data_IF_594062723281
#
_entry.id   IF_594062723281
#
_cell.length_a   1.000
_cell.length_b   1.000
_cell.length_c   1.000
_cell.angle_alpha   90.00
_cell.angle_beta   90.00
_cell.angle_gamma   90.00
#
_symmetry.space_group_name_H-M   'P 1'
#
loop_
_entity.id
_entity.type
_entity.pdbx_description
1 polymer ?
#
# COMPACT_ATOMS: atom_id res chain seq x y z
N UNK A 1 15.80 15.96 -1.27
CA UNK A 1 14.45 16.22 -2.09
C UNK A 1 13.65 15.32 -1.58
N UNK A 2 12.60 15.45 -1.28
CA UNK A 2 11.45 14.07 -1.43
C UNK A 2 11.35 12.96 -2.43
N UNK A 3 11.32 11.75 -2.28
CA UNK A 3 11.30 10.83 -3.04
C UNK A 3 10.40 9.78 -2.79
N UNK A 4 9.79 9.33 -4.37
CA UNK A 4 8.91 8.22 -4.31
C UNK A 4 9.69 7.25 -4.70
N UNK A 5 9.88 6.22 -4.87
CA UNK A 5 9.80 4.58 -5.15
C UNK A 5 9.03 3.56 -5.20
N UNK A 6 8.69 2.58 -5.83
CA UNK A 6 8.63 1.44 -5.82
C UNK A 6 9.69 0.18 -5.61
N UNK A 7 9.61 -0.01 -4.12
CA UNK A 7 10.51 -0.97 -3.34
C UNK A 7 10.58 -2.63 -3.64
N UNK A 8 9.44 -3.09 -4.43
CA UNK A 8 8.89 -4.21 -4.35
C UNK A 8 8.26 -4.50 -4.74
N UNK A 9 7.58 -5.46 -5.63
CA UNK A 9 6.83 -6.16 -6.47
C UNK A 9 6.45 -7.31 -5.98
N UNK A 10 5.57 -7.74 -4.93
CA UNK A 10 5.39 -8.68 -4.03
C UNK A 10 4.37 -9.73 -5.13
N UNK A 11 4.02 -11.08 -4.56
CA UNK A 11 2.84 -12.05 -5.38
C UNK A 11 1.53 -11.29 -5.41
N UNK A 12 1.11 -10.33 -4.34
CA UNK A 12 -0.21 -9.75 -4.61
C UNK A 12 -0.02 -8.43 -4.29
N UNK A 13 1.07 -7.11 -4.57
CA UNK A 13 1.19 -6.20 -4.02
C UNK A 13 2.43 -5.73 -4.44
N UNK A 14 2.38 -4.23 -4.95
CA UNK A 14 3.57 -3.28 -5.18
C UNK A 14 3.61 -2.93 -4.20
N UNK A 15 4.89 -2.51 -3.34
CA UNK A 15 5.10 -1.78 -2.47
C UNK A 15 5.78 -0.77 -2.80
N UNK A 16 5.37 0.30 -2.41
CA UNK A 16 5.89 1.98 -2.57
C UNK A 16 6.55 2.69 -1.49
N UNK A 17 7.48 3.13 -1.43
CA UNK A 17 8.26 4.20 -0.20
C UNK A 17 8.29 5.58 -0.78
N UNK A 18 7.54 6.53 0.27
CA UNK A 18 7.80 7.98 0.36
C UNK A 18 8.86 8.38 1.02
N UNK A 19 9.88 8.86 0.86
CA UNK A 19 10.70 9.40 1.84
C UNK A 19 10.81 10.71 1.81
N UNK A 20 10.64 11.63 2.87
CA UNK A 20 10.63 13.14 3.00
C UNK A 20 11.48 13.29 4.42
N UNK A 21 11.55 14.92 4.16
CA UNK A 21 11.69 15.63 5.57
C UNK A 21 10.98 16.49 6.03
N UNK A 22 10.55 16.51 7.21
CA UNK A 22 9.70 17.03 8.36
C UNK A 22 10.20 17.77 9.29
N UNK A 23 10.10 19.16 9.80
CA UNK A 23 10.35 19.48 11.30
C UNK A 23 10.08 18.30 12.42
N UNK A 24 10.89 18.45 13.30
CA UNK A 24 10.54 17.31 14.14
C UNK A 24 9.03 17.46 15.45
N UNK A 25 8.53 19.07 14.89
CA UNK A 25 7.23 18.59 15.51
C UNK A 25 6.45 18.12 14.66
N UNK A 26 6.42 17.82 13.29
CA UNK A 26 5.48 17.28 12.40
C UNK A 26 5.79 16.36 12.55
N UNK A 27 6.76 15.76 12.97
CA UNK A 27 6.80 13.99 12.72
C UNK A 27 6.03 13.15 13.16
N UNK A 28 4.88 13.02 13.77
CA UNK A 28 3.81 12.66 13.71
C UNK A 28 2.70 13.00 12.63
N UNK A 29 2.47 13.94 12.77
CA UNK A 29 1.01 14.70 11.72
C UNK A 29 1.55 14.18 10.23
N UNK A 30 2.85 14.83 9.83
CA UNK A 30 2.92 14.42 8.70
C UNK A 30 2.65 12.97 8.31
N UNK A 31 3.21 12.31 8.45
CA UNK A 31 3.69 10.85 7.72
C UNK A 31 1.87 10.43 8.60
N UNK A 32 0.81 10.64 9.09
CA UNK A 32 -0.63 10.38 9.00
C UNK A 32 -1.55 11.29 8.17
N UNK A 33 -0.92 12.19 7.90
CA UNK A 33 -1.80 12.88 6.72
C UNK A 33 -1.27 12.73 5.14
N UNK A 34 -0.27 12.46 4.98
CA UNK A 34 0.63 11.57 3.89
C UNK A 34 0.26 9.95 3.36
N UNK A 35 -0.48 9.45 4.89
CA UNK A 35 -0.72 7.70 4.48
C UNK A 35 -2.24 8.27 4.07
N UNK A 36 -2.85 9.06 4.53
CA UNK A 36 -4.36 9.23 4.81
C UNK A 36 -4.39 9.33 2.58
N UNK A 37 -3.79 10.92 2.17
CA UNK A 37 -3.73 11.14 1.11
C UNK A 37 -3.59 10.39 0.43
N UNK A 38 -2.65 9.52 0.53
CA UNK A 38 -2.29 8.19 -0.71
C UNK A 38 -3.65 7.23 -0.71
N UNK A 39 -3.95 6.82 0.28
CA UNK A 39 -5.13 6.10 0.38
C UNK A 39 -6.40 6.48 -0.62
N UNK A 40 -6.66 7.99 -0.45
CA UNK A 40 -7.95 8.41 -1.30
C UNK A 40 -7.15 8.53 -2.31
N UNK A 41 -6.11 9.39 -2.82
CA UNK A 41 -5.61 9.29 -3.92
C UNK A 41 -5.79 8.11 -5.27
N UNK A 42 -4.98 6.94 -4.16
CA UNK A 42 -5.31 5.66 -5.10
C UNK A 42 -6.88 5.23 -5.27
N UNK A 43 -7.10 5.57 -4.21
CA UNK A 43 -8.78 5.30 -4.42
C UNK A 43 -9.70 6.31 -5.47
N UNK A 44 -9.61 6.93 -6.21
CA UNK A 44 -9.80 8.25 -6.64
C UNK A 44 -9.45 7.87 -8.35
N UNK A 45 -7.87 7.39 -8.44
CA UNK A 45 -7.49 6.79 -9.54
C UNK A 45 -7.97 5.33 -9.84
N UNK A 46 -9.11 4.68 -8.99
CA UNK A 46 -9.53 3.67 -9.19
C UNK A 46 -9.24 2.44 -8.82
N UNK A 47 -7.99 2.48 -8.33
CA UNK A 47 -7.07 1.31 -7.75
C UNK A 47 -7.59 1.68 -6.37
N UNK A 48 -7.42 -0.20 -5.78
CA UNK A 48 -7.78 -0.39 -4.65
C UNK A 48 -6.36 -1.26 -3.55
N UNK A 49 -6.12 -1.16 -2.61
CA UNK A 49 -5.52 -1.89 -1.60
C UNK A 49 -5.58 -3.47 -1.49
N UNK A 50 -4.61 -3.89 -1.97
CA UNK A 50 -4.94 -6.04 -2.27
C UNK A 50 -4.93 -6.08 -0.97
N UNK A 51 -6.01 -6.93 -0.83
CA UNK A 51 -6.24 -7.85 0.29
C UNK A 51 -5.02 -9.13 0.03
N UNK A 52 -4.91 -9.72 1.38
CA UNK A 52 -4.15 -11.16 0.68
C UNK A 52 -4.99 -12.21 -0.12
N UNK A 53 -4.33 -12.79 -0.69
CA UNK A 53 -5.22 -13.84 -1.86
C UNK A 53 -5.00 -14.89 -1.22
N UNK A 54 -6.42 -15.31 -1.21
CA UNK A 54 -6.18 -17.03 -0.77
C UNK A 54 -6.75 -17.71 -1.98
N UNK A 55 -6.00 -18.46 -2.55
CA UNK A 55 -7.03 -20.05 -3.49
C UNK A 55 -6.93 -21.21 -2.26
N UNK A 56 -8.46 -21.06 -2.78
CA UNK A 56 -9.27 -22.18 -2.00
C UNK A 56 -9.37 -23.47 -3.14
N UNK A 57 -8.64 -24.39 -3.23
CA UNK A 57 -8.63 -25.64 -3.68
C UNK A 57 -9.78 -26.84 -3.63
N UNK A 58 -11.12 -27.21 -3.84
CA UNK A 58 -11.71 -28.38 -3.61
C UNK A 58 -11.62 -29.28 -4.10
N UNK A 59 -10.77 -30.32 -3.73
CA UNK A 59 -11.20 -31.88 -4.41
C UNK A 59 -12.09 -32.72 -3.58
N UNK A 60 -13.01 -32.56 -4.52
CA UNK A 60 -13.89 -33.62 -4.12
C UNK A 60 -13.22 -35.07 -4.34
N UNK A 61 -13.38 -35.97 -3.64
CA UNK A 61 -13.46 -37.56 -3.49
C UNK A 61 -14.61 -38.19 -3.96
N UNK A 62 -14.61 -38.15 -5.02
CA UNK A 62 -15.78 -39.05 -5.43
C UNK A 62 -15.68 -40.71 -5.33
N UNK A 63 -16.27 -40.62 -3.90
CA UNK A 63 -16.58 -41.98 -3.36
C UNK A 63 -17.63 -42.11 -3.97
#
# INVERSE_FOLDING_TARGET
PPQTMVTELADSSVNIRLRCWCSSEDSWHVPFDLRKNAKLSIEEAGYTIPFQQHEIRIIGDSS
#
